data_IF_970237568201
#
_entry.id   IF_970237568201
#
_cell.length_a   1.000
_cell.length_b   1.000
_cell.length_c   1.000
_cell.angle_alpha   90.00
_cell.angle_beta   90.00
_cell.angle_gamma   90.00
#
_symmetry.space_group_name_H-M   'P 1'
#
loop_
_entity.id
_entity.type
_entity.pdbx_description
1 polymer ?
#
# COMPACT_ATOMS: atom_id res chain seq x y z
N UNK A 1 15.41 -17.66 1.48
CA UNK A 1 14.75 -16.74 0.33
C UNK A 1 13.62 -16.40 1.45
N UNK A 2 13.30 -17.21 2.74
CA UNK A 2 12.43 -17.06 3.42
C UNK A 2 11.81 -15.81 3.93
N UNK A 3 12.71 -14.78 4.33
CA UNK A 3 12.54 -13.61 5.28
C UNK A 3 12.16 -12.65 4.47
N UNK A 4 12.49 -12.31 3.13
CA UNK A 4 11.74 -11.44 2.15
C UNK A 4 10.25 -11.59 1.49
N UNK A 5 10.13 -12.62 1.46
CA UNK A 5 8.49 -13.49 0.97
C UNK A 5 7.49 -13.01 2.34
N UNK A 6 8.39 -13.08 3.56
CA UNK A 6 7.25 -13.38 4.95
C UNK A 6 7.13 -11.70 4.98
N UNK A 7 8.02 -10.82 4.90
CA UNK A 7 8.09 -9.45 4.77
C UNK A 7 7.03 -8.83 4.19
N UNK A 8 7.00 -9.19 2.54
CA UNK A 8 6.41 -8.67 1.83
C UNK A 8 4.77 -9.51 1.88
N UNK A 9 4.48 -10.56 2.45
CA UNK A 9 3.14 -11.13 2.98
C UNK A 9 2.74 -10.50 4.07
N UNK A 10 3.64 -9.97 5.13
CA UNK A 10 3.35 -9.13 6.43
C UNK A 10 2.58 -7.47 5.67
N UNK A 11 3.40 -7.45 4.70
CA UNK A 11 3.15 -5.49 4.43
C UNK A 11 1.58 -6.10 3.70
N UNK A 12 1.46 -6.75 3.10
CA UNK A 12 0.15 -7.17 1.75
C UNK A 12 -0.90 -7.55 3.16
N UNK A 13 -0.85 -8.27 3.90
CA UNK A 13 -1.84 -8.34 5.15
C UNK A 13 -1.99 -7.40 6.28
N UNK A 14 -1.21 -6.50 6.52
CA UNK A 14 -1.16 -4.57 7.19
C UNK A 14 -1.77 -3.68 5.86
N UNK A 15 -1.32 -4.00 4.65
CA UNK A 15 -2.28 -3.06 4.12
C UNK A 15 -3.43 -3.39 3.64
N UNK A 16 -3.94 -4.64 3.45
CA UNK A 16 -5.38 -4.92 3.35
C UNK A 16 -6.38 -4.41 4.94
N UNK A 17 -5.38 -4.84 5.90
CA UNK A 17 -5.96 -4.30 7.54
C UNK A 17 -6.55 -2.63 7.56
N UNK A 18 -5.34 -2.01 7.17
CA UNK A 18 -4.97 -0.40 6.82
C UNK A 18 -6.17 -0.19 6.03
N UNK A 19 -6.73 -0.50 5.11
CA UNK A 19 -7.58 -0.45 3.49
C UNK A 19 -8.93 -0.75 4.18
N UNK A 20 -9.12 -1.82 5.22
CA UNK A 20 -10.69 -2.25 5.79
C UNK A 20 -10.91 -1.17 6.45
N UNK A 21 -9.91 -0.74 7.50
CA UNK A 21 -9.88 0.40 8.60
C UNK A 21 -10.40 2.02 8.06
N UNK A 22 -9.35 2.14 7.00
CA UNK A 22 -9.92 3.71 6.32
C UNK A 22 -11.23 3.70 5.38
N UNK A 23 -11.85 2.39 5.14
CA UNK A 23 -13.35 2.47 4.17
C UNK A 23 -14.30 2.83 5.63
N UNK A 24 -13.96 2.21 6.70
CA UNK A 24 -14.89 2.55 7.54
C UNK A 24 -15.44 3.70 8.18
N UNK A 25 -14.20 5.09 7.53
CA UNK A 25 -13.64 6.16 7.65
C UNK A 25 -14.00 6.93 6.65
N UNK A 26 -14.57 6.84 5.31
CA UNK A 26 -14.46 6.90 3.65
C UNK A 26 -14.80 8.56 3.86
N UNK A 27 -15.66 9.22 4.99
CA UNK A 27 -15.65 10.62 4.93
C UNK A 27 -14.76 11.72 5.51
N UNK A 28 -13.48 11.08 5.91
CA UNK A 28 -12.77 11.92 7.04
C UNK A 28 -12.11 12.81 5.80
N UNK A 29 -12.14 14.18 6.25
CA UNK A 29 -11.35 14.99 5.06
C UNK A 29 -9.82 14.64 4.94
N UNK A 30 -9.17 15.33 4.10
CA UNK A 30 -7.83 14.91 4.00
C UNK A 30 -6.70 15.24 5.21
N UNK A 31 -6.92 16.41 5.75
CA UNK A 31 -6.15 16.60 7.44
C UNK A 31 -6.07 15.69 8.01
N UNK A 32 -7.57 15.26 8.02
CA UNK A 32 -7.89 14.07 8.90
C UNK A 32 -7.16 12.83 8.75
N UNK A 33 -7.31 12.17 7.49
CA UNK A 33 -6.69 11.23 7.14
C UNK A 33 -5.01 11.25 7.10
N UNK A 34 -4.55 12.37 6.59
CA UNK A 34 -2.88 12.40 7.05
C UNK A 34 -2.56 12.32 8.38
N UNK A 35 -3.13 12.08 9.21
CA UNK A 35 -3.25 12.44 10.99
C UNK A 35 -3.69 10.57 11.07
N UNK A 36 -4.86 10.19 10.09
CA UNK A 36 -5.39 8.56 10.64
C UNK A 36 -3.54 7.54 10.34
N UNK A 37 -3.62 7.04 11.77
CA UNK A 37 -2.42 5.83 11.36
C UNK A 37 -2.83 4.83 10.71
N UNK A 38 -3.99 4.57 10.03
CA UNK A 38 -3.97 3.05 9.00
C UNK A 38 -3.83 4.16 8.05
N UNK A 39 -3.62 5.31 7.49
CA UNK A 39 -3.22 5.91 6.21
C UNK A 39 -1.88 6.15 6.26
N UNK A 40 -0.91 5.74 6.84
CA UNK A 40 0.43 6.24 7.44
C UNK A 40 1.10 4.33 7.11
N UNK A 41 -0.16 3.68 7.60
CA UNK A 41 0.62 2.20 7.95
C UNK A 41 0.06 1.58 6.09
N UNK A 42 -1.09 2.37 5.37
CA UNK A 42 -0.97 1.93 4.60
C UNK A 42 0.40 2.14 3.07
N UNK A 43 0.78 3.52 3.46
CA UNK A 43 1.60 4.32 3.25
C UNK A 43 2.91 3.43 3.25
N UNK A 44 3.23 3.05 4.61
CA UNK A 44 4.32 2.26 4.66
C UNK A 44 4.29 0.93 3.93
N UNK A 45 3.43 -0.05 4.29
CA UNK A 45 3.36 -1.53 3.37
C UNK A 45 3.40 -1.05 2.09
N UNK A 46 2.90 -0.08 1.35
CA UNK A 46 2.84 -0.07 -0.03
C UNK A 46 4.61 0.67 -0.12
N UNK A 47 5.18 0.96 0.30
CA UNK A 47 6.90 1.20 0.49
C UNK A 47 7.35 0.02 0.47
N UNK A 48 7.21 -0.82 1.74
CA UNK A 48 7.48 -2.19 1.74
C UNK A 48 7.54 -3.03 0.35
N UNK A 49 6.29 -3.42 -0.55
CA UNK A 49 5.86 -4.11 -1.44
C UNK A 49 6.77 -3.17 -2.61
N UNK A 50 6.76 -1.90 -2.75
CA UNK A 50 7.92 -1.45 -3.46
C UNK A 50 8.89 -1.73 -3.63
N UNK A 51 9.88 -2.20 -2.62
CA UNK A 51 11.09 -1.82 -1.87
C UNK A 51 11.19 -3.83 -2.56
N UNK A 52 10.77 -4.39 -2.63
CA UNK A 52 10.92 -5.84 -1.79
C UNK A 52 10.42 -6.62 -3.87
N UNK A 53 9.29 -6.16 -3.90
CA UNK A 53 8.93 -6.33 -5.16
C UNK A 53 8.84 -5.73 -6.48
N UNK A 54 8.94 -4.61 -6.68
CA UNK A 54 8.86 -3.43 -7.93
C UNK A 54 7.47 -3.66 -8.11
N UNK A 55 7.04 -2.44 -9.48
CA UNK A 55 6.19 -2.49 -9.67
C UNK A 55 5.32 -3.72 -10.01
N UNK A 56 5.58 -4.81 -10.04
CA UNK A 56 5.01 -6.58 -10.39
C UNK A 56 3.91 -6.78 -9.09
N UNK A 57 4.78 -6.47 -7.99
CA UNK A 57 3.82 -6.78 -6.30
C UNK A 57 3.18 -5.55 -6.31
N UNK A 58 3.14 -3.85 -6.49
CA UNK A 58 2.43 -2.99 -6.18
C UNK A 58 1.77 -3.43 -7.12
N UNK A 59 1.29 -3.82 -8.60
CA UNK A 59 0.25 -3.99 -9.34
C UNK A 59 -0.81 -5.05 -8.74
N UNK A 60 0.29 -6.41 -7.97
CA UNK A 60 -0.44 -7.40 -7.50
C UNK A 60 -0.85 -7.06 -6.27
N UNK A 61 -0.64 -6.20 -5.56
CA UNK A 61 -1.32 -5.68 -4.33
C UNK A 61 -2.65 -4.53 -4.81
N UNK A 62 -1.97 -3.89 -6.03
CA UNK A 62 -3.64 -3.39 -6.32
C UNK A 62 -4.83 -4.00 -6.74
N UNK A 63 -4.23 -5.49 -7.67
CA UNK A 63 -5.37 -6.27 -7.69
C UNK A 63 -5.93 -7.27 -6.95
N UNK A 64 -5.30 -7.27 -5.56
CA UNK A 64 -5.83 -7.77 -4.64
C UNK A 64 -6.28 -7.82 -4.12
N UNK A 65 -5.90 -6.38 -3.42
CA UNK A 65 -7.17 -4.87 -2.48
C UNK A 65 -7.93 -4.43 -3.28
N UNK A 66 -8.49 -4.39 -3.95
CA UNK A 66 -9.46 -3.47 -4.66
C UNK A 66 -10.68 -4.38 -4.72
N UNK A 67 -11.88 -3.68 -4.24
CA UNK A 67 -12.56 -4.69 -4.02
C UNK A 67 -14.09 -4.33 -5.53
N UNK A 68 -13.46 -3.01 -6.43
CA UNK A 68 -14.08 -2.95 -7.37
C UNK A 68 -12.87 -1.77 -8.47
N UNK A 69 -13.08 -1.35 -9.53
CA UNK A 69 -12.80 -0.51 -10.52
C UNK A 69 -12.28 1.20 -9.86
N UNK A 70 -13.26 1.38 -8.06
CA UNK A 70 -13.04 2.51 -8.18
C UNK A 70 -12.09 2.58 -7.19
N UNK A 71 -12.18 1.42 -6.19
CA UNK A 71 -10.53 1.09 -5.49
C UNK A 71 -9.63 0.82 -5.79
N UNK A 72 -9.76 0.18 -7.40
CA UNK A 72 -8.54 0.24 -8.37
C UNK A 72 -7.95 1.29 -8.75
N UNK A 73 -8.36 2.36 -9.06
CA UNK A 73 -8.57 3.53 -9.59
C UNK A 73 -7.66 4.60 -8.60
N UNK A 74 -8.40 4.24 -7.53
CA UNK A 74 -7.75 4.93 -6.62
C UNK A 74 -6.16 4.52 -5.66
N UNK A 75 -6.33 3.49 -5.84
CA UNK A 75 -5.24 2.67 -5.18
C UNK A 75 -3.86 2.80 -6.41
N UNK A 76 -4.26 2.60 -7.53
CA UNK A 76 -3.36 3.16 -8.68
C UNK A 76 -3.17 4.46 -8.93
N UNK A 77 -3.45 5.30 -9.02
CA UNK A 77 -3.67 6.86 -8.52
C UNK A 77 -2.00 7.16 -7.30
N UNK A 78 -2.71 6.59 -6.02
CA UNK A 78 -2.18 6.81 -5.22
C UNK A 78 -0.62 6.01 -4.70
N UNK A 79 -0.47 4.72 -5.18
CA UNK A 79 0.86 3.66 -5.52
C UNK A 79 1.66 3.78 -7.11
N UNK A 80 1.10 4.82 -7.96
CA UNK A 80 1.70 4.82 -8.88
C UNK A 80 3.32 5.95 -8.63
N UNK A 81 3.22 6.61 -8.01
CA UNK A 81 4.47 7.60 -7.10
C UNK A 81 5.46 6.43 -6.74
N UNK A 82 4.42 5.10 -5.95
CA UNK A 82 5.88 4.28 -5.72
C UNK A 82 6.57 3.27 -6.43
N UNK A 83 5.86 3.23 -7.48
CA UNK A 83 6.61 2.44 -8.53
C UNK A 83 7.86 2.79 -8.93
N UNK A 84 7.77 4.01 -9.04
CA UNK A 84 9.26 5.08 -9.44
C UNK A 84 10.15 5.15 -8.41
N UNK A 85 9.58 4.78 -6.94
CA UNK A 85 10.19 4.76 -5.83
C UNK A 85 12.10 4.69 -6.00
N UNK A 86 13.18 5.20 -6.03
CA UNK A 86 13.88 4.28 -6.62
C UNK A 86 14.51 3.58 -5.57
N UNK A 87 14.96 2.74 -6.08
CA UNK A 87 15.45 1.68 -4.85
C UNK A 87 16.54 2.76 -3.81
N UNK A 88 16.01 2.84 -2.55
CA UNK A 88 17.05 4.13 -1.81
C UNK A 88 18.09 3.00 -1.27
N UNK A 89 18.98 3.21 -2.29
CA UNK A 89 20.45 2.55 -1.64
C UNK A 89 20.21 2.14 -0.26
N UNK A 90 20.41 0.60 -0.35
CA UNK A 90 21.09 -0.15 0.55
C UNK A 90 23.13 0.71 0.27
N UNK A 91 23.31 1.41 1.11
CA UNK A 91 24.51 2.05 1.62
C UNK A 91 24.85 1.63 2.77
#
# INVERSE_FOLDING_TARGET
>A
MTSQYQELFTAFREARSALDALRARADASDVALARDPDYRRLHRCGMVIARLGGGPAIHGAIDALADDDRCSAALRRYWAGMEQWPQTRGH
#
